data_IF_826715913377
#
_entry.id   IF_826715913377
#
_cell.length_a   1.000
_cell.length_b   1.000
_cell.length_c   1.000
_cell.angle_alpha   90.00
_cell.angle_beta   90.00
_cell.angle_gamma   90.00
#
_symmetry.space_group_name_H-M   'P 1'
#
loop_
_entity.id
_entity.type
_entity.pdbx_description
1 polymer ?
#
# COMPACT_ATOMS: atom_id res chain seq x y z
N UNK A 1 25.54 43.66 48.92
CA UNK A 1 25.15 43.61 50.49
C UNK A 1 23.98 43.31 50.63
N UNK A 2 23.37 42.08 51.44
CA UNK A 2 21.68 42.18 51.67
C UNK A 2 20.62 41.33 51.10
N UNK A 3 20.53 40.47 50.51
CA UNK A 3 19.31 39.68 50.73
C UNK A 3 17.99 40.06 51.63
N UNK A 4 17.34 39.80 51.85
CA UNK A 4 16.72 38.91 52.27
C UNK A 4 15.02 38.04 51.55
N UNK A 5 14.80 37.18 51.48
CA UNK A 5 14.51 36.09 52.45
C UNK A 5 12.32 36.33 51.71
N UNK A 6 11.89 35.28 51.27
CA UNK A 6 11.13 34.30 51.63
C UNK A 6 9.96 33.81 52.14
N UNK A 7 8.91 34.11 52.35
CA UNK A 7 7.81 32.76 52.80
C UNK A 7 7.24 32.11 52.13
N UNK A 8 7.48 30.60 52.27
CA UNK A 8 6.17 29.29 51.89
C UNK A 8 5.01 29.24 52.70
N UNK A 9 4.03 28.76 52.10
CA UNK A 9 2.73 28.18 52.51
C UNK A 9 2.23 27.49 51.45
N UNK A 10 2.47 25.98 51.08
CA UNK A 10 1.82 24.76 51.72
C UNK A 10 0.17 24.72 51.51
N UNK A 11 0.17 23.59 50.67
CA UNK A 11 -0.31 22.70 50.58
C UNK A 11 -1.67 22.24 50.95
N UNK A 12 -2.52 21.32 50.28
CA UNK A 12 -3.29 20.66 50.76
C UNK A 12 -3.85 19.69 49.36
N UNK A 13 -3.76 18.42 49.46
CA UNK A 13 -4.36 17.32 48.37
C UNK A 13 -5.59 16.90 48.90
N UNK A 14 -6.61 16.49 48.49
CA UNK A 14 -7.76 15.55 49.05
C UNK A 14 -7.96 14.65 47.98
N UNK A 15 -8.25 13.21 48.48
CA UNK A 15 -8.41 11.82 47.90
C UNK A 15 -9.72 11.92 48.18
N UNK A 16 -10.40 11.14 47.11
CA UNK A 16 -11.53 10.19 47.61
C UNK A 16 -12.84 10.42 47.74
N UNK A 17 -13.73 9.89 46.62
CA UNK A 17 -14.24 8.80 46.17
C UNK A 17 -15.02 8.12 45.25
N UNK A 18 -15.53 7.26 45.21
CA UNK A 18 -16.67 6.07 44.90
C UNK A 18 -17.74 6.71 44.56
N UNK A 19 -18.66 6.33 43.04
CA UNK A 19 -19.73 5.11 43.01
C UNK A 19 -19.79 4.56 41.65
N UNK A 20 -20.27 3.08 41.97
CA UNK A 20 -20.57 2.33 41.13
C UNK A 20 -21.61 2.17 40.82
N UNK A 21 -22.57 2.66 39.85
CA UNK A 21 -23.72 1.23 38.97
C UNK A 21 -24.70 2.25 38.01
N UNK A 22 -24.96 1.79 37.11
CA UNK A 22 -25.83 1.44 36.15
C UNK A 22 -25.43 -0.25 35.55
N UNK A 23 -26.03 -0.93 35.90
CA UNK A 23 -26.89 -2.34 35.26
C UNK A 23 -28.05 -1.71 34.27
N UNK A 24 -28.26 -2.00 33.27
CA UNK A 24 -29.23 -1.92 32.43
C UNK A 24 -28.86 -3.05 31.96
N UNK A 25 -30.26 -4.00 32.26
CA UNK A 25 -30.68 -5.30 31.77
C UNK A 25 -31.70 -5.11 30.58
N UNK A 26 -31.31 -5.55 29.71
CA UNK A 26 -32.77 -5.64 28.96
C UNK A 26 -32.62 -6.74 28.23
N UNK A 27 -33.99 -7.66 28.55
CA UNK A 27 -33.90 -8.63 28.22
C UNK A 27 -34.69 -8.66 27.24
N UNK A 28 -34.63 -10.05 26.63
CA UNK A 28 -35.55 -10.07 24.93
C UNK A 28 -35.09 -11.69 24.61
N UNK A 29 -36.44 -12.66 25.08
CA UNK A 29 -36.64 -13.82 24.86
C UNK A 29 -36.93 -14.26 23.73
N UNK A 30 -35.96 -14.72 22.83
CA UNK A 30 -36.85 -16.07 22.00
C UNK A 30 -37.87 -16.04 20.90
N UNK A 31 -37.97 -16.83 19.56
CA UNK A 31 -37.10 -18.18 19.05
C UNK A 31 -36.67 -18.79 17.94
N UNK A 32 -36.48 -19.87 18.11
CA UNK A 32 -35.80 -20.68 17.06
C UNK A 32 -36.96 -20.69 15.91
N UNK A 33 -36.64 -20.97 14.52
CA UNK A 33 -36.99 -21.79 13.58
C UNK A 33 -35.77 -22.19 12.74
N UNK A 34 -35.34 -23.33 12.44
CA UNK A 34 -35.05 -24.12 11.34
C UNK A 34 -36.39 -25.07 11.54
N UNK A 35 -36.38 -25.73 10.23
CA UNK A 35 -35.39 -26.47 9.06
C UNK A 35 -36.18 -26.63 7.64
N UNK A 36 -35.41 -27.30 6.80
CA UNK A 36 -35.89 -28.18 5.56
C UNK A 36 -35.07 -27.89 4.33
N UNK A 37 -34.01 -28.26 3.69
CA UNK A 37 -34.20 -29.21 2.90
C UNK A 37 -34.92 -29.27 1.53
N UNK A 38 -34.01 -28.48 0.15
CA UNK A 38 -34.49 -29.42 -1.13
C UNK A 38 -33.61 -29.62 -1.89
N UNK A 39 -33.30 -31.09 -1.99
CA UNK A 39 -32.59 -31.74 -3.20
C UNK A 39 -33.55 -31.44 -4.09
N UNK A 40 -33.18 -31.36 -5.54
CA UNK A 40 -33.47 -31.99 -6.69
C UNK A 40 -32.56 -32.11 -8.16
N UNK A 41 -32.37 -33.37 -7.92
CA UNK A 41 -31.89 -34.10 -9.09
C UNK A 41 -32.87 -34.32 -10.19
N UNK A 42 -32.44 -33.52 -11.65
CA UNK A 42 -33.39 -34.39 -12.74
C UNK A 42 -31.81 -34.15 -13.77
N UNK A 43 -31.35 -35.31 -14.00
CA UNK A 43 -31.45 -36.27 -15.20
C UNK A 43 -30.84 -36.25 -16.67
N UNK A 44 -29.99 -37.04 -17.31
CA UNK A 44 -29.47 -36.96 -18.45
C UNK A 44 -30.33 -37.16 -19.67
N UNK A 45 -30.23 -36.41 -20.48
CA UNK A 45 -30.42 -37.56 -21.88
C UNK A 45 -28.92 -37.42 -22.80
N UNK A 46 -28.71 -38.57 -23.03
CA UNK A 46 -27.76 -38.75 -24.58
C UNK A 46 -28.79 -39.01 -25.55
N UNK A 47 -28.39 -38.73 -26.67
CA UNK A 47 -28.72 -40.21 -28.23
C UNK A 47 -27.20 -39.88 -29.12
N UNK A 48 -27.31 -40.27 -29.23
CA UNK A 48 -26.01 -41.00 -30.49
C UNK A 48 -26.20 -40.95 -31.71
N UNK A 49 -25.63 -41.01 -32.91
CA UNK A 49 -25.24 -41.43 -34.01
C UNK A 49 -25.42 -41.03 -35.45
N UNK A 50 -24.86 -41.06 -36.38
CA UNK A 50 -23.58 -41.88 -37.37
C UNK A 50 -23.11 -41.31 -37.86
N UNK A 51 -22.06 -40.86 -38.57
CA UNK A 51 -21.20 -41.85 -39.86
C UNK A 51 -21.04 -40.23 -40.91
N UNK A 52 -19.37 -41.03 -41.42
CA UNK A 52 -18.79 -41.97 -41.50
C UNK A 52 -17.26 -41.11 -42.25
N UNK A 53 -16.21 -41.62 -42.30
CA UNK A 53 -15.29 -41.41 -43.12
C UNK A 53 -15.20 -41.53 -44.59
N UNK A 54 -13.91 -41.55 -45.17
CA UNK A 54 -12.77 -42.03 -45.12
C UNK A 54 -11.83 -41.13 -46.35
N UNK A 55 -10.44 -40.96 -46.45
CA UNK A 55 -9.69 -41.54 -46.82
C UNK A 55 -8.58 -39.80 -48.08
N UNK A 56 -7.97 -40.11 -47.93
CA UNK A 56 -6.58 -38.90 -48.44
C UNK A 56 -6.42 -39.67 -49.70
N UNK A 57 -4.63 -39.34 -50.37
CA UNK A 57 -4.25 -38.64 -49.75
C UNK A 57 -3.43 -37.94 -51.82
N UNK A 58 -2.23 -37.40 -51.70
CA UNK A 58 -0.97 -37.28 -52.87
C UNK A 58 -0.08 -36.28 -52.38
N UNK A 59 1.21 -36.76 -52.45
CA UNK A 59 2.27 -36.26 -52.15
C UNK A 59 3.49 -35.60 -52.92
N UNK A 60 4.45 -34.83 -51.99
CA UNK A 60 5.86 -34.59 -52.87
C UNK A 60 5.80 -33.48 -53.44
N UNK A 61 6.43 -32.30 -52.81
CA UNK A 61 8.28 -32.12 -53.47
C UNK A 61 8.66 -30.63 -51.78
N UNK A 62 9.54 -31.13 -51.19
CA UNK A 62 10.44 -30.09 -50.53
C UNK A 62 10.83 -29.13 -51.26
N UNK A 63 11.55 -27.51 -50.64
CA UNK A 63 12.27 -27.10 -51.18
C UNK A 63 12.48 -26.46 -50.05
N UNK A 64 13.65 -26.42 -49.58
CA UNK A 64 14.28 -25.20 -48.17
C UNK A 64 14.32 -24.17 -48.73
N UNK A 65 14.50 -23.05 -48.01
CA UNK A 65 15.09 -22.11 -47.81
C UNK A 65 15.02 -21.08 -46.51
N UNK A 66 16.08 -21.22 -46.10
CA UNK A 66 16.16 -20.39 -44.77
C UNK A 66 16.90 -19.35 -44.85
N UNK A 67 16.15 -18.10 -44.56
CA UNK A 67 16.43 -17.03 -44.30
C UNK A 67 16.33 -16.31 -42.80
N UNK A 68 17.16 -16.19 -41.81
CA UNK A 68 17.13 -15.89 -40.47
C UNK A 68 17.20 -14.73 -40.60
N UNK A 69 15.80 -13.58 -40.32
CA UNK A 69 16.03 -12.38 -39.95
C UNK A 69 15.53 -12.29 -38.32
N UNK A 70 16.90 -11.83 -37.59
CA UNK A 70 16.88 -11.84 -35.93
C UNK A 70 15.97 -10.38 -35.60
N UNK A 71 14.86 -10.92 -35.52
CA UNK A 71 13.50 -9.77 -34.66
C UNK A 71 14.50 -10.04 -33.02
N UNK A 72 14.85 -9.02 -32.55
CA UNK A 72 15.53 -8.48 -31.35
C UNK A 72 14.12 -8.55 -30.58
N UNK A 73 13.57 -9.82 -30.02
CA UNK A 73 12.29 -9.65 -29.15
C UNK A 73 12.95 -8.88 -28.02
N UNK A 74 12.38 -7.62 -27.77
CA UNK A 74 12.24 -6.99 -26.00
C UNK A 74 11.85 -7.79 -25.06
N UNK A 75 12.70 -8.60 -24.44
CA UNK A 75 12.82 -9.28 -23.18
C UNK A 75 11.68 -7.84 -22.04
N UNK A 76 10.48 -7.82 -22.59
CA UNK A 76 10.05 -7.10 -21.40
C UNK A 76 10.51 -7.76 -19.99
N UNK A 77 11.03 -7.48 -18.85
CA UNK A 77 11.47 -7.85 -17.41
C UNK A 77 10.30 -8.78 -17.61
N UNK A 78 10.10 -10.01 -17.20
CA UNK A 78 9.43 -10.44 -16.28
C UNK A 78 9.46 -10.22 -14.70
N UNK A 79 8.27 -9.87 -14.68
CA UNK A 79 8.20 -9.27 -13.02
C UNK A 79 8.98 -10.75 -11.65
N UNK A 80 9.72 -10.33 -11.44
CA UNK A 80 10.37 -11.42 -9.84
C UNK A 80 9.64 -11.24 -8.93
N UNK A 81 8.03 -11.52 -9.04
CA UNK A 81 7.11 -11.57 -7.95
C UNK A 81 5.99 -12.58 -8.26
N UNK A 82 5.79 -13.05 -8.73
CA UNK A 82 4.67 -14.43 -9.72
C UNK A 82 5.49 -15.59 -8.65
N UNK A 83 5.15 -15.68 -7.54
CA UNK A 83 5.78 -16.88 -6.69
C UNK A 83 4.71 -18.01 -7.31
N UNK A 84 5.69 -18.68 -8.09
CA UNK A 84 4.72 -20.06 -9.07
C UNK A 84 4.80 -21.14 -8.36
N UNK A 85 5.46 -21.45 -6.86
CA UNK A 85 5.30 -22.68 -6.26
C UNK A 85 4.93 -22.40 -4.81
N UNK A 86 3.34 -23.37 -4.62
CA UNK A 86 2.75 -23.09 -3.90
C UNK A 86 3.52 -22.81 -2.22
N UNK A 87 3.65 -21.69 -2.05
CA UNK A 87 4.62 -21.40 -1.44
C UNK A 87 3.82 -20.02 -0.68
N UNK A 88 2.95 -20.15 0.88
CA UNK A 88 2.07 -19.24 1.27
C UNK A 88 3.31 -17.51 1.25
N UNK A 89 2.32 -16.90 0.23
CA UNK A 89 3.14 -16.04 0.21
C UNK A 89 2.99 -14.83 1.72
N UNK A 90 4.22 -14.62 2.03
CA UNK A 90 4.87 -13.99 3.66
C UNK A 90 4.56 -12.11 2.99
N UNK A 91 3.53 -11.15 3.52
CA UNK A 91 4.08 -10.41 3.51
C UNK A 91 4.70 -9.36 5.06
N UNK A 92 5.53 -8.71 4.96
CA UNK A 92 6.39 -8.64 4.06
C UNK A 92 7.25 -9.33 3.75
N UNK A 93 8.37 -9.49 2.13
CA UNK A 93 8.52 -10.81 2.02
C UNK A 93 10.30 -10.01 2.02
N UNK A 94 11.10 -11.02 2.32
CA UNK A 94 12.78 -10.81 2.61
C UNK A 94 13.31 -10.89 0.83
N UNK A 95 14.13 -10.02 1.09
CA UNK A 95 14.69 -9.65 -0.45
C UNK A 95 16.32 -9.81 -0.10
N UNK A 96 16.96 -10.49 1.25
CA UNK A 96 17.97 -10.84 1.71
C UNK A 96 19.40 -9.80 1.81
N UNK A 97 18.95 -8.69 1.86
CA UNK A 97 20.05 -7.47 1.74
C UNK A 97 19.96 -6.64 2.81
N UNK A 98 19.10 -7.42 4.26
CA UNK A 98 18.50 -6.48 5.42
C UNK A 98 17.76 -5.84 4.98
N UNK A 99 16.86 -5.95 3.91
CA UNK A 99 15.65 -5.22 3.88
C UNK A 99 14.57 -6.13 3.41
N UNK A 100 13.28 -5.94 3.83
CA UNK A 100 12.29 -6.52 3.26
C UNK A 100 11.00 -6.06 2.18
N UNK A 101 10.50 -6.30 1.39
CA UNK A 101 9.40 -5.77 0.42
C UNK A 101 8.12 -6.38 0.76
N UNK A 102 7.51 -4.68 1.06
CA UNK A 102 5.96 -4.62 1.63
C UNK A 102 5.47 -4.70 0.51
N UNK A 103 3.68 -5.41 0.65
CA UNK A 103 3.05 -4.78 -0.57
C UNK A 103 1.55 -4.58 0.41
N UNK A 104 1.13 -3.37 -0.41
CA UNK A 104 -0.01 -2.74 0.13
C UNK A 104 -1.57 -2.64 -0.46
N UNK A 105 -2.59 -2.91 0.22
CA UNK A 105 -3.73 -3.55 -0.41
C UNK A 105 -4.83 -2.03 -0.95
N UNK A 106 -3.87 -1.04 -0.58
CA UNK A 106 -4.68 0.28 -0.84
C UNK A 106 -6.24 0.04 -0.42
N UNK A 107 -6.35 -0.53 0.34
CA UNK A 107 -7.58 -0.52 1.15
C UNK A 107 -8.42 0.84 1.38
N UNK A 108 -9.88 0.71 1.27
CA UNK A 108 -10.73 2.32 1.58
C UNK A 108 -11.20 1.91 2.92
N UNK A 109 -11.33 3.48 3.75
CA UNK A 109 -11.74 3.37 5.23
C UNK A 109 -12.68 2.29 5.70
N UNK A 110 -14.13 2.12 4.54
CA UNK A 110 -14.83 1.17 4.83
C UNK A 110 -14.71 -0.28 5.35
N UNK A 111 -13.35 -0.41 4.79
CA UNK A 111 -12.80 -2.21 4.88
C UNK A 111 -12.20 -2.38 5.95
N UNK A 112 -11.94 -1.48 7.37
CA UNK A 112 -11.29 -1.39 8.55
C UNK A 112 -12.01 -2.18 9.37
N UNK A 113 -11.26 -3.32 9.66
CA UNK A 113 -11.90 -4.91 10.48
C UNK A 113 -11.42 -5.75 10.04
N UNK A 114 -10.79 -5.79 8.75
CA UNK A 114 -9.94 -7.38 8.70
C UNK A 114 -10.54 -8.64 8.12
N UNK A 115 -11.31 -8.58 7.36
CA UNK A 115 -11.76 -10.17 6.89
C UNK A 115 -10.63 -10.89 7.13
N UNK A 116 -10.56 -11.37 8.04
CA UNK A 116 -9.54 -12.90 8.23
C UNK A 116 -10.32 -13.87 6.94
N UNK A 117 -9.03 -13.73 5.70
CA UNK A 117 -9.33 -14.76 4.93
C UNK A 117 -7.87 -14.51 3.77
N UNK A 118 -7.49 -15.51 4.27
CA UNK A 118 -6.10 -15.79 3.51
C UNK A 118 -5.03 -15.07 2.48
N UNK A 119 -3.70 -14.70 3.50
CA UNK A 119 -3.42 -13.50 3.55
C UNK A 119 -1.90 -13.84 2.53
N UNK A 120 -2.45 -15.18 1.42
CA UNK A 120 -1.76 -15.72 0.25
C UNK A 120 -2.13 -14.91 -0.65
N UNK A 121 -3.23 -14.04 -1.08
CA UNK A 121 -3.52 -13.40 -2.64
C UNK A 121 -2.65 -12.46 -2.75
N UNK A 122 -1.98 -12.55 -3.60
CA UNK A 122 -1.09 -11.29 -4.42
C UNK A 122 -1.53 -10.65 -5.17
N UNK A 123 -2.83 -10.69 -5.81
CA UNK A 123 -4.31 -9.95 -6.57
C UNK A 123 -4.54 -8.89 -5.68
N UNK A 124 -4.40 -8.84 -4.03
CA UNK A 124 -5.36 -7.97 -3.68
C UNK A 124 -4.27 -6.76 -3.16
N UNK A 125 -2.87 -6.84 -3.48
CA UNK A 125 -2.27 -5.66 -3.43
C UNK A 125 -1.65 -5.00 -4.73
N UNK A 126 -1.52 -3.01 -4.45
CA UNK A 126 -1.78 -2.47 -5.47
C UNK A 126 -0.29 -1.94 -5.46
N UNK A 127 0.41 -1.43 -4.52
CA UNK A 127 1.78 -1.12 -4.76
C UNK A 127 2.93 -2.07 -3.59
N UNK A 128 4.14 -1.63 -3.85
CA UNK A 128 4.95 -2.19 -2.66
C UNK A 128 5.82 -0.74 -2.39
N UNK A 129 6.75 -1.23 -1.52
CA UNK A 129 8.10 -0.75 -1.16
C UNK A 129 9.11 -1.76 -0.09
N UNK A 130 10.27 -1.03 -0.47
CA UNK A 130 11.68 -1.55 1.19
C UNK A 130 11.19 -0.95 2.22
N UNK A 131 11.40 -1.73 3.42
CA UNK A 131 11.67 -1.42 4.83
C UNK A 131 12.89 -2.60 5.10
N UNK A 132 13.19 -1.65 5.78
CA UNK A 132 14.54 -2.27 6.51
C UNK A 132 13.93 -3.20 6.93
N UNK A 133 15.05 -4.43 7.88
CA UNK A 133 14.78 -5.34 8.62
C UNK A 133 15.00 -4.76 10.10
N UNK A 134 13.76 -5.71 10.89
CA UNK A 134 13.43 -5.29 12.05
C UNK A 134 12.53 -3.94 12.37
N UNK A 135 11.79 -3.01 11.31
CA UNK A 135 11.05 -2.51 10.93
C UNK A 135 9.63 -3.25 12.05
N UNK A 136 8.82 -2.31 12.67
CA UNK A 136 7.28 -2.57 12.91
C UNK A 136 6.40 -1.68 12.33
N UNK A 137 5.33 -2.31 12.28
CA UNK A 137 4.04 -2.13 11.61
C UNK A 137 3.73 -1.00 12.62
N UNK A 138 3.20 0.34 12.20
CA UNK A 138 2.73 1.03 13.20
C UNK A 138 0.90 0.92 12.88
N UNK A 139 0.20 1.14 13.34
CA UNK A 139 -1.19 1.05 13.27
C UNK A 139 -1.91 2.47 12.96
N UNK A 140 -1.98 2.08 11.65
CA UNK A 140 -3.51 3.29 10.56
C UNK A 140 -4.84 3.38 11.25
N UNK A 141 -4.90 4.20 11.95
CA UNK A 141 -6.57 4.27 12.28
C UNK A 141 -7.80 4.50 11.49
N UNK A 142 -8.57 3.74 11.51
CA UNK A 142 -10.00 4.50 10.55
C UNK A 142 -9.98 5.60 10.15
N UNK A 143 -9.45 6.67 11.17
CA UNK A 143 -10.00 8.51 11.27
C UNK A 143 -8.89 8.88 9.95
N UNK A 144 -7.42 8.46 10.37
CA UNK A 144 -6.70 8.58 9.42
C UNK A 144 -6.62 8.03 7.76
N UNK A 145 -6.73 6.78 8.02
CA UNK A 145 -7.15 6.60 6.38
C UNK A 145 -8.38 7.06 5.78
N UNK A 146 -8.89 7.56 6.24
CA UNK A 146 -10.36 8.25 5.99
C UNK A 146 -9.91 9.94 5.39
N UNK A 147 -8.82 9.85 6.39
CA UNK A 147 -8.82 11.59 6.22
C UNK A 147 -7.77 11.73 5.04
N UNK A 148 -6.49 11.48 5.91
CA UNK A 148 -5.53 11.64 4.97
C UNK A 148 -5.34 10.19 3.99
N UNK A 149 -5.82 9.68 3.86
CA UNK A 149 -5.52 8.08 3.00
C UNK A 149 -4.46 7.42 3.27
N UNK A 150 -4.51 7.55 4.68
CA UNK A 150 -2.64 6.43 5.25
C UNK A 150 -3.51 5.41 4.74
N UNK A 151 -2.65 4.23 4.11
CA UNK A 151 -2.65 3.08 3.95
C UNK A 151 -2.09 1.86 5.06
N UNK A 152 -0.88 2.57 4.99
CA UNK A 152 0.37 1.48 5.73
C UNK A 152 1.34 2.83 6.12
N UNK A 153 1.86 2.33 7.67
CA UNK A 153 3.27 3.00 7.81
C UNK A 153 3.90 2.01 8.77
N UNK A 154 5.38 1.95 8.66
CA UNK A 154 6.38 1.29 9.43
C UNK A 154 6.92 2.52 10.19
N UNK A 155 7.47 2.50 11.15
CA UNK A 155 8.34 2.78 12.13
C UNK A 155 9.45 1.97 12.51
N UNK A 156 10.69 3.08 12.74
CA UNK A 156 11.83 2.15 13.44
C UNK A 156 11.64 2.25 15.10
N UNK A 157 11.71 0.76 15.43
CA UNK A 157 11.39 0.73 16.93
C UNK A 157 12.38 1.57 17.75
N UNK A 158 13.65 1.94 17.69
CA UNK A 158 14.78 2.82 18.26
C UNK A 158 14.20 4.33 17.96
N UNK A 159 13.59 4.64 17.25
CA UNK A 159 13.31 6.25 16.88
C UNK A 159 11.93 6.15 15.74
N UNK A 160 10.81 6.46 16.54
CA UNK A 160 9.54 6.57 16.16
C UNK A 160 9.56 7.67 14.92
N UNK A 161 10.03 8.69 14.99
CA UNK A 161 10.27 9.86 14.10
C UNK A 161 10.73 9.39 12.44
N UNK A 162 11.66 8.47 12.82
CA UNK A 162 12.16 8.10 11.55
C UNK A 162 10.76 6.79 11.20
N UNK A 163 10.13 7.24 10.23
CA UNK A 163 9.07 6.81 9.23
C UNK A 163 8.70 6.24 7.99
N UNK A 164 8.14 5.27 8.00
CA UNK A 164 7.50 5.82 6.38
C UNK A 164 6.26 5.06 6.02
N UNK A 165 5.47 5.81 5.24
CA UNK A 165 4.27 5.46 5.31
C UNK A 165 3.82 6.08 3.84
N UNK A 166 2.47 4.99 3.11
CA UNK A 166 1.76 5.30 2.20
C UNK A 166 0.56 5.54 2.11
N UNK A 167 -0.04 6.63 1.25
CA UNK A 167 -1.04 7.53 1.09
C UNK A 167 -1.73 6.96 -0.01
N UNK A 168 -3.08 6.37 -0.15
CA UNK A 168 -3.22 6.31 -1.30
C UNK A 168 -4.92 7.17 -1.22
N UNK A 169 -5.58 7.87 -2.55
CA UNK A 169 -6.57 8.49 -2.90
C UNK A 169 -7.00 8.22 -4.08
N UNK A 170 -8.38 8.05 -4.17
CA UNK A 170 -9.25 7.85 -5.60
C UNK A 170 -9.60 9.22 -5.99
N UNK A 171 -9.94 9.27 -7.22
CA UNK A 171 -10.33 10.29 -8.19
C UNK A 171 -9.29 11.02 -8.79
N UNK A 172 -8.21 10.33 -8.80
CA UNK A 172 -6.53 10.87 -9.57
C UNK A 172 -7.01 10.14 -10.88
N UNK A 173 -6.87 11.02 -11.75
CA UNK A 173 -6.54 9.77 -13.54
C UNK A 173 -5.54 10.17 -13.65
N UNK A 174 -4.60 11.28 -13.62
CA UNK A 174 -3.45 11.82 -13.79
C UNK A 174 -2.42 12.58 -12.67
N UNK A 175 -1.53 12.64 -12.78
CA UNK A 175 -0.63 13.44 -12.03
C UNK A 175 -1.18 14.73 -12.28
N UNK A 176 -1.09 15.65 -11.21
CA UNK A 176 -0.93 17.40 -11.93
C UNK A 176 -0.08 17.93 -12.85
N UNK A 177 -0.33 18.84 -13.75
CA UNK A 177 0.80 19.88 -14.64
C UNK A 177 1.67 20.06 -13.57
N UNK A 178 1.03 20.75 -12.76
CA UNK A 178 1.92 21.53 -11.57
C UNK A 178 1.99 20.01 -10.50
N UNK A 179 3.84 20.16 -11.00
CA UNK A 179 4.12 18.53 -10.22
C UNK A 179 4.02 19.19 -8.16
N UNK A 180 4.67 20.44 -7.59
CA UNK A 180 4.42 20.79 -6.44
C UNK A 180 2.84 20.85 -5.85
N UNK A 181 2.15 21.25 -6.69
CA UNK A 181 0.65 21.30 -6.13
C UNK A 181 0.16 20.01 -5.92
N UNK A 182 0.51 18.97 -6.39
CA UNK A 182 0.17 17.55 -6.09
C UNK A 182 0.18 17.16 -4.46
N UNK A 183 1.59 17.78 -3.69
CA UNK A 183 2.26 17.75 -2.54
C UNK A 183 1.19 18.71 -1.37
N UNK A 184 0.30 19.33 -1.91
CA UNK A 184 -0.04 20.47 -1.62
C UNK A 184 -1.34 20.22 -1.43
N UNK A 185 -1.96 19.34 -2.18
CA UNK A 185 -3.40 18.53 -2.30
C UNK A 185 -3.28 17.56 -0.86
N UNK A 186 -2.34 16.80 -1.37
CA UNK A 186 -1.83 15.91 0.14
C UNK A 186 -1.82 16.00 1.64
N UNK A 187 -1.37 17.23 1.42
CA UNK A 187 -1.03 18.47 2.73
C UNK A 187 -2.10 19.03 3.50
N UNK A 188 -3.06 19.25 2.70
CA UNK A 188 -4.47 19.49 3.02
C UNK A 188 -5.32 18.62 4.27
N UNK A 189 -4.71 17.34 3.99
CA UNK A 189 -5.22 16.46 5.35
C UNK A 189 -4.15 15.69 5.67
N UNK A 190 -2.98 16.14 6.02
CA UNK A 190 -1.97 15.84 6.50
C UNK A 190 -0.63 16.85 7.11
N UNK A 191 -1.32 17.62 8.54
CA UNK A 191 -0.43 18.41 9.51
C UNK A 191 0.81 18.56 9.18
N UNK A 192 1.27 17.43 9.46
CA UNK A 192 2.92 17.43 9.57
C UNK A 192 3.51 17.61 8.21
N UNK A 193 2.95 17.16 7.18
CA UNK A 193 3.33 17.45 5.30
C UNK A 193 3.14 18.97 5.14
N UNK A 194 1.71 19.29 5.66
CA UNK A 194 1.73 20.89 5.71
C UNK A 194 2.77 22.09 6.30
N UNK A 195 3.20 21.47 8.02
CA UNK A 195 4.27 22.32 8.43
C UNK A 195 5.57 21.75 7.82
N UNK A 196 5.48 20.64 7.21
CA UNK A 196 7.35 20.65 6.67
C UNK A 196 7.20 21.23 5.35
N UNK A 197 6.24 21.25 4.42
CA UNK A 197 6.17 21.92 3.18
C UNK A 197 5.89 23.39 3.65
N UNK A 198 5.67 24.14 4.57
CA UNK A 198 6.02 25.56 5.39
C UNK A 198 7.52 26.04 5.62
N UNK A 199 8.07 24.71 6.61
CA UNK A 199 9.45 24.70 7.15
C UNK A 199 10.65 24.05 6.40
N UNK A 200 10.33 23.76 4.76
CA UNK A 200 11.59 23.32 4.10
C UNK A 200 12.32 24.26 4.00
N UNK A 201 13.77 23.91 3.91
CA UNK A 201 14.47 25.12 3.54
C UNK A 201 14.95 24.88 1.97
N UNK A 202 14.35 23.71 1.56
CA UNK A 202 14.78 23.23 0.06
C UNK A 202 14.05 22.24 -0.20
N UNK A 203 13.51 22.45 -1.13
CA UNK A 203 12.41 21.24 -1.92
C UNK A 203 13.15 21.28 -3.37
N UNK A 204 13.35 19.41 -3.81
CA UNK A 204 13.97 19.01 -4.54
C UNK A 204 12.85 18.34 -5.51
N UNK A 205 12.56 18.37 -6.57
CA UNK A 205 11.77 17.79 -6.86
C UNK A 205 12.58 17.29 -8.57
N UNK A 206 12.46 15.70 -8.70
CA UNK A 206 12.80 15.06 -9.86
C UNK A 206 11.43 14.21 -10.55
N UNK A 207 11.88 13.85 -11.78
CA UNK A 207 11.03 12.99 -12.60
C UNK A 207 11.42 11.51 -12.91
N UNK A 208 10.95 9.94 -12.43
CA UNK A 208 11.91 9.14 -13.19
C UNK A 208 10.43 8.38 -13.74
N UNK A 209 10.53 7.67 -14.44
CA UNK A 209 9.78 6.82 -15.55
C UNK A 209 10.33 5.69 -15.00
N UNK A 210 9.21 4.49 -14.52
CA UNK A 210 9.52 3.34 -14.62
C UNK A 210 8.00 2.29 -14.85
N UNK A 211 8.56 1.07 -15.94
CA UNK A 211 7.63 0.64 -16.37
C UNK A 211 6.21 1.11 -16.90
N UNK A 212 6.39 2.31 -17.90
CA UNK A 212 5.41 3.10 -18.36
C UNK A 212 4.96 4.34 -17.95
N UNK A 213 5.04 4.03 -16.34
CA UNK A 213 4.45 4.65 -15.68
C UNK A 213 5.24 6.27 -14.98
N UNK A 214 4.99 7.16 -14.85
CA UNK A 214 5.80 8.73 -14.15
C UNK A 214 5.95 8.44 -12.93
N UNK A 215 7.04 8.68 -11.93
CA UNK A 215 6.94 9.12 -10.56
C UNK A 215 7.86 10.41 -10.69
N UNK A 216 6.97 11.29 -9.28
CA UNK A 216 7.66 12.57 -9.21
C UNK A 216 7.76 12.31 -8.01
N UNK A 217 9.78 12.58 -7.53
CA UNK A 217 10.15 12.39 -6.73
C UNK A 217 10.22 13.64 -5.78
N UNK A 218 10.24 13.99 -4.13
CA UNK A 218 10.46 14.67 -3.95
C UNK A 218 11.14 14.75 -2.73
N UNK A 219 12.41 15.91 -2.76
CA UNK A 219 13.50 15.64 -1.83
C UNK A 219 12.56 17.14 -0.69
N UNK A 220 12.16 16.84 0.59
CA UNK A 220 12.05 18.08 1.24
C UNK A 220 12.73 18.30 2.56
N UNK A 221 14.00 19.55 2.40
CA UNK A 221 15.30 18.87 3.35
C UNK A 221 15.08 20.28 4.23
N UNK A 222 14.70 20.33 5.84
CA UNK A 222 14.77 21.60 6.59
C UNK A 222 14.99 21.19 8.04
N UNK A 223 14.74 22.28 9.19
CA UNK A 223 14.52 21.50 10.09
C UNK A 223 14.01 20.25 10.96
N UNK A 224 12.85 19.59 10.54
CA UNK A 224 12.51 18.20 10.74
C UNK A 224 13.12 17.43 10.00
N UNK A 225 14.49 17.54 9.24
CA UNK A 225 15.59 16.71 9.21
C UNK A 225 14.53 16.09 7.32
N UNK A 226 14.55 15.31 6.55
CA UNK A 226 14.17 15.11 5.44
C UNK A 226 13.41 14.29 5.16
N UNK A 227 12.29 14.66 4.48
CA UNK A 227 11.00 13.72 3.86
C UNK A 227 11.56 12.96 2.57
N UNK A 228 11.69 12.18 2.14
CA UNK A 228 12.04 12.15 0.68
C UNK A 228 10.67 10.76 0.28
N UNK A 229 10.51 11.91 -0.73
CA UNK A 229 8.74 11.24 -0.98
C UNK A 229 8.77 11.11 -2.38
N UNK A 230 7.89 10.03 -3.11
CA UNK A 230 7.40 9.52 -4.39
C UNK A 230 5.75 9.27 -4.54
N UNK A 231 5.49 9.98 -5.98
CA UNK A 231 3.87 10.19 -6.05
C UNK A 231 3.75 10.21 -7.37
N UNK A 232 2.58 9.19 -7.49
CA UNK A 232 2.43 8.37 -8.80
C UNK A 232 0.64 8.55 -8.91
N UNK A 233 0.57 8.25 -10.26
CA UNK A 233 -0.95 7.88 -10.40
C UNK A 233 -1.27 7.05 -11.31
N UNK A 234 -2.03 5.53 -10.95
CA UNK A 234 -2.56 4.54 -11.23
C UNK A 234 -3.56 3.88 -11.17
N UNK A 235 -4.29 3.52 -12.11
CA UNK A 235 -5.80 2.81 -11.87
C UNK A 235 -6.60 4.20 -11.41
N UNK A 236 -7.14 5.21 -11.39
CA UNK A 236 -7.75 6.38 -10.63
C UNK A 236 -7.34 6.69 -9.45
N UNK A 237 -5.94 6.36 -8.90
CA UNK A 237 -5.90 6.47 -7.64
C UNK A 237 -4.34 7.03 -7.58
N UNK A 238 -4.12 8.38 -6.75
CA UNK A 238 -2.70 8.61 -6.66
C UNK A 238 -2.54 7.46 -5.43
N UNK A 239 -0.87 7.39 -5.77
CA UNK A 239 -0.12 7.10 -4.50
C UNK A 239 0.87 7.89 -4.50
N UNK A 240 1.34 7.69 -3.11
CA UNK A 240 2.45 8.95 -2.47
C UNK A 240 3.25 8.17 -1.24
N UNK A 241 4.13 7.60 -1.56
CA UNK A 241 5.02 7.25 -0.07
C UNK A 241 6.20 8.17 0.28
N UNK A 242 5.78 8.40 1.81
CA UNK A 242 6.56 9.30 2.46
C UNK A 242 8.05 9.02 3.26
N UNK A 243 9.00 9.42 3.47
CA UNK A 243 9.78 8.18 3.82
C UNK A 243 10.43 9.62 4.48
N UNK A 244 10.32 9.78 5.95
CA UNK A 244 10.90 10.49 7.08
C UNK A 244 11.60 10.35 7.92
N UNK A 245 13.34 11.18 7.73
CA UNK A 245 14.50 10.67 8.31
C UNK A 245 14.30 11.86 9.05
N UNK A 246 14.70 11.64 10.36
CA UNK A 246 14.71 13.27 11.25
C UNK A 246 16.31 13.73 11.39
N UNK A 247 16.10 14.97 11.72
CA UNK A 247 17.77 15.66 11.90
C UNK A 247 18.41 14.62 12.42
N UNK A 248 18.18 14.27 13.78
CA UNK A 248 19.14 13.53 14.20
C UNK A 248 19.79 12.11 13.87
N UNK A 249 18.94 11.70 12.72
CA UNK A 249 19.29 10.73 12.06
C UNK A 249 19.75 10.94 10.58
N UNK A 250 19.97 12.10 10.12
CA UNK A 250 19.98 12.15 8.34
C UNK A 250 21.53 11.83 8.36
N UNK A 251 22.55 11.60 8.67
CA UNK A 251 24.14 11.31 8.39
C UNK A 251 23.94 9.41 8.03
N UNK A 252 22.93 9.12 8.65
CA UNK A 252 23.39 7.81 9.13
C UNK A 252 21.92 6.52 8.46
N UNK A 253 21.13 7.95 8.23
CA UNK A 253 19.58 7.16 7.87
C UNK A 253 18.88 7.75 6.27
N UNK A 254 19.84 8.44 6.06
CA UNK A 254 19.20 9.28 4.64
C UNK A 254 19.14 8.40 3.66
N UNK A 255 20.37 7.95 3.43
CA UNK A 255 20.60 6.65 2.47
C UNK A 255 19.27 5.52 2.66
N UNK A 256 19.04 5.28 3.65
CA UNK A 256 17.96 3.83 3.84
C UNK A 256 16.68 4.74 3.23
N UNK A 257 16.41 6.04 3.95
CA UNK A 257 15.17 6.74 3.67
C UNK A 257 15.07 6.69 1.92
N UNK A 258 15.99 7.54 1.50
CA UNK A 258 16.43 7.18 0.21
C UNK A 258 16.10 5.89 -0.82
N UNK A 259 16.61 5.38 -0.36
CA UNK A 259 16.38 3.91 -1.08
C UNK A 259 14.44 3.37 -1.17
N UNK A 260 14.02 3.45 0.67
CA UNK A 260 12.57 2.92 0.93
C UNK A 260 11.79 4.11 -0.24
N UNK A 261 12.27 5.58 -0.45
CA UNK A 261 11.61 5.92 -1.59
C UNK A 261 11.66 5.55 -2.85
N UNK A 262 13.07 5.38 -3.54
CA UNK A 262 13.08 4.89 -5.09
C UNK A 262 12.89 3.51 -4.79
N UNK A 263 12.10 2.55 -4.04
CA UNK A 263 12.22 0.92 -4.17
C UNK A 263 10.42 0.96 -4.27
N UNK A 264 9.84 2.61 -4.24
CA UNK A 264 8.29 2.48 -4.14
C UNK A 264 8.21 1.79 -5.96
N UNK A 265 6.68 1.33 -6.14
CA UNK A 265 6.14 0.78 -7.27
C UNK A 265 4.82 0.15 -7.08
N UNK A 266 3.88 0.71 -7.92
CA UNK A 266 2.40 0.14 -8.14
C UNK A 266 2.59 -1.50 -8.94
N UNK A 267 1.70 -1.96 -8.44
CA UNK A 267 1.75 -3.43 -9.17
C UNK A 267 0.39 -3.39 -10.56
N UNK A 268 1.01 -3.48 -11.43
CA UNK A 268 0.02 -3.77 -12.74
C UNK A 268 -1.11 -4.44 -12.71
N UNK A 269 -2.56 -4.45 -12.76
CA UNK A 269 -3.33 -5.16 -12.81
C UNK A 269 -4.29 -5.18 -13.97
N UNK A 270 -4.47 -6.41 -14.69
CA UNK A 270 -4.92 -6.33 -15.82
C UNK A 270 -6.61 -5.45 -15.97
N UNK A 271 -6.71 -5.22 -17.28
CA UNK A 271 -7.33 -3.88 -17.51
C UNK A 271 -9.01 -3.92 -16.79
N UNK A 272 -9.43 -5.48 -16.95
CA UNK A 272 -10.88 -5.49 -16.39
C UNK A 272 -10.60 -4.83 -14.44
N UNK A 273 -9.59 -5.03 -13.66
CA UNK A 273 -9.89 -4.84 -12.44
C UNK A 273 -9.55 -2.91 -12.27
N UNK A 274 -8.67 -2.46 -13.46
CA UNK A 274 -8.04 -1.38 -13.17
C UNK A 274 -10.07 -0.66 -13.98
N UNK A 275 -10.75 -1.25 -14.50
CA UNK A 275 -11.85 -0.27 -14.70
C UNK A 275 -12.72 -0.50 -13.73
N UNK A 276 -12.84 -1.51 -12.72
CA UNK A 276 -13.27 -1.15 -11.66
C UNK A 276 -12.75 -0.42 -10.57
N UNK A 277 -11.53 -0.03 -10.36
CA UNK A 277 -11.18 0.74 -9.94
C UNK A 277 -11.39 2.34 -10.21
N UNK A 278 -11.84 2.58 -11.50
CA UNK A 278 -11.95 4.08 -11.89
C UNK A 278 -13.69 4.31 -12.24
N UNK A 279 -14.72 3.14 -11.77
CA UNK A 279 -16.06 2.97 -11.51
C UNK A 279 -16.44 3.26 -10.16
N UNK A 280 -15.42 3.61 -9.14
CA UNK A 280 -15.98 3.79 -7.96
C UNK A 280 -14.59 4.98 -6.93
#
# INVERSE_FOLDING_TARGET
TRLPSMTSIATSATTANLTSRRHHQHARRSPARQPARATRHVVRAASDHHGDESIAPATRRAFLNAAAAAAIGAALPTDPARADDGTTFKNPSPLGDGFLRFFGEATTSSSYGGYGGNENNFDKFKYYYEIPEGWVPDTVNKVEKSTNGTDSRWVNPKNKDQKVYCVTLTGYNKLKEDRTGILGDLALSDYNLQDALTGADSTIVNEREENGQTYVDFDLLGYFGAIYATVTVYGGRVYALFSICPESLLESGSEQAMRMRKSFGTIAKSDEQTQYDMEF
#
